data_IF_165128115556
#
_entry.id   IF_165128115556
#
_cell.length_a   1.000
_cell.length_b   1.000
_cell.length_c   1.000
_cell.angle_alpha   90.00
_cell.angle_beta   90.00
_cell.angle_gamma   90.00
#
_symmetry.space_group_name_H-M   'P 1'
#
loop_
_entity.id
_entity.type
_entity.pdbx_description
1 polymer ?
#
# COMPACT_ATOMS: atom_id res chain seq x y z
N UNK A 1 -8.71 18.98 12.11
CA UNK A 1 -9.08 18.70 13.42
C UNK A 1 -8.33 17.74 14.34
N UNK A 2 -8.07 17.93 15.68
CA UNK A 2 -7.06 17.22 16.54
C UNK A 2 -7.73 16.19 17.70
N UNK A 3 -7.23 15.09 17.78
CA UNK A 3 -7.63 14.30 19.04
C UNK A 3 -6.81 14.16 19.93
N UNK A 4 -6.53 14.70 21.17
CA UNK A 4 -5.93 14.49 22.23
C UNK A 4 -5.89 13.18 23.56
N UNK A 5 -4.79 13.09 24.11
CA UNK A 5 -4.71 12.33 25.04
C UNK A 5 -5.36 13.25 26.45
N UNK A 6 -6.52 12.98 27.52
CA UNK A 6 -6.23 13.31 28.71
C UNK A 6 -4.89 13.43 29.18
N UNK A 7 -5.01 14.09 30.41
CA UNK A 7 -3.58 14.33 31.36
C UNK A 7 -3.41 12.68 32.12
N UNK A 8 -4.79 12.34 32.38
CA UNK A 8 -4.55 11.46 33.32
C UNK A 8 -4.13 9.79 31.97
N UNK A 9 -4.76 9.75 31.34
CA UNK A 9 -4.74 9.14 30.19
C UNK A 9 -3.00 8.97 29.48
N UNK A 10 -2.27 10.38 29.58
CA UNK A 10 -0.88 10.47 29.23
C UNK A 10 0.04 9.72 30.12
N UNK A 11 -0.66 10.04 31.31
CA UNK A 11 0.50 9.52 32.52
C UNK A 11 -0.07 7.76 32.62
N UNK A 12 -0.93 7.00 32.13
CA UNK A 12 -1.05 5.92 32.58
C UNK A 12 -0.57 4.92 31.34
N UNK A 13 -0.89 5.72 30.08
CA UNK A 13 -0.71 4.81 28.45
C UNK A 13 0.82 4.44 28.67
N UNK A 14 1.49 5.32 29.34
CA UNK A 14 3.37 5.22 28.58
C UNK A 14 3.31 5.18 26.95
N UNK A 15 2.89 5.47 26.42
CA UNK A 15 2.68 5.43 24.99
C UNK A 15 3.73 6.90 24.26
N UNK A 16 4.54 6.97 23.06
CA UNK A 16 5.06 8.01 22.99
C UNK A 16 4.47 8.63 22.12
N UNK A 17 2.89 8.49 21.72
CA UNK A 17 2.34 9.34 21.37
C UNK A 17 1.11 10.29 22.37
N UNK A 18 0.91 11.00 21.95
CA UNK A 18 -0.18 11.72 22.94
C UNK A 18 -1.17 12.73 21.91
N UNK A 19 -1.14 12.62 21.32
CA UNK A 19 -1.84 13.87 19.99
C UNK A 19 -1.87 13.49 18.72
N UNK A 20 -3.34 13.62 18.05
CA UNK A 20 -3.18 12.75 16.23
C UNK A 20 -3.60 14.51 15.94
N UNK A 21 -3.20 14.80 14.65
CA UNK A 21 -3.98 16.17 13.63
C UNK A 21 -4.75 15.17 12.73
N UNK A 22 -5.77 15.18 12.15
CA UNK A 22 -6.38 15.13 10.55
C UNK A 22 -5.40 16.17 9.75
N UNK A 23 -4.39 15.34 9.27
CA UNK A 23 -4.38 16.46 7.81
C UNK A 23 -5.40 16.27 6.40
N UNK A 24 -4.81 16.50 5.16
CA UNK A 24 -6.11 16.72 3.95
C UNK A 24 -6.01 15.28 3.23
N UNK A 25 -4.18 14.82 3.42
CA UNK A 25 -4.40 13.62 2.78
C UNK A 25 -3.05 12.65 3.84
N UNK A 26 -3.52 13.10 4.76
CA UNK A 26 -2.87 11.68 6.01
C UNK A 26 -3.03 12.51 7.29
N UNK A 27 -2.29 11.88 8.23
CA UNK A 27 -2.45 12.02 9.94
C UNK A 27 -0.97 12.11 10.25
N UNK A 28 -0.97 13.18 11.27
CA UNK A 28 0.46 13.63 12.19
C UNK A 28 0.04 12.96 13.32
N UNK A 29 0.78 12.24 14.08
CA UNK A 29 1.04 11.73 15.43
C UNK A 29 2.22 12.32 16.22
N UNK A 30 2.12 12.87 17.16
CA UNK A 30 3.18 13.44 17.78
C UNK A 30 2.61 13.40 19.58
N UNK A 31 4.01 13.48 20.19
CA UNK A 31 4.61 13.31 21.45
C UNK A 31 5.29 14.20 22.12
N UNK A 32 5.74 14.03 23.20
CA UNK A 32 6.62 15.12 23.84
C UNK A 32 8.07 14.74 22.64
N UNK A 33 8.29 13.43 22.26
CA UNK A 33 9.99 13.55 21.51
C UNK A 33 9.92 13.16 19.93
N UNK A 34 8.71 12.34 19.78
CA UNK A 34 8.60 11.69 18.74
C UNK A 34 7.31 12.43 18.23
N UNK A 35 7.59 12.96 16.65
CA UNK A 35 6.21 13.28 15.78
C UNK A 35 6.35 12.07 14.67
N UNK A 36 5.28 11.65 14.01
CA UNK A 36 5.45 10.71 12.66
C UNK A 36 4.29 10.94 11.84
N UNK A 37 4.69 11.34 10.60
CA UNK A 37 3.33 11.43 9.54
C UNK A 37 3.07 10.22 9.33
N UNK A 38 1.97 10.39 8.79
CA UNK A 38 1.04 8.83 8.32
C UNK A 38 0.49 9.29 6.98
N UNK A 39 1.03 9.23 5.60
CA UNK A 39 0.31 9.46 4.65
C UNK A 39 -0.81 8.47 4.28
N UNK A 40 -1.64 8.72 3.46
CA UNK A 40 -2.81 7.77 3.67
C UNK A 40 -2.78 7.17 2.62
N UNK A 41 -1.60 6.93 1.57
CA UNK A 41 -0.92 5.64 0.71
C UNK A 41 -0.37 4.73 1.44
N UNK A 42 -0.12 5.14 2.68
CA UNK A 42 0.27 4.25 3.52
C UNK A 42 -0.40 3.64 4.72
N UNK A 43 -1.75 4.01 4.58
CA UNK A 43 -3.06 3.73 5.53
C UNK A 43 -3.39 2.70 5.02
N UNK A 44 -3.49 0.93 5.82
CA UNK A 44 -3.80 0.04 5.19
C UNK A 44 -5.65 -0.14 6.45
N UNK A 45 -5.38 0.18 7.47
CA UNK A 45 -6.98 -0.07 8.56
C UNK A 45 -6.58 0.83 9.26
N UNK A 46 -7.92 1.25 9.93
CA UNK A 46 -7.27 2.43 11.43
C UNK A 46 -8.81 1.54 11.88
N UNK A 47 -8.56 1.47 13.32
CA UNK A 47 -9.25 0.55 14.40
C UNK A 47 -9.72 1.93 15.49
N UNK A 48 -10.74 1.66 15.63
CA UNK A 48 -10.89 2.51 17.08
C UNK A 48 -11.36 1.47 18.31
N UNK A 49 -10.82 1.15 19.28
CA UNK A 49 -11.72 0.59 20.54
C UNK A 49 -11.50 1.20 21.83
N UNK A 50 -12.47 0.54 22.46
CA UNK A 50 -13.01 1.52 23.43
C UNK A 50 -12.51 0.57 24.72
N UNK A 51 -11.40 1.22 25.53
CA UNK A 51 -10.78 0.39 26.76
C UNK A 51 -11.79 0.37 27.92
N UNK A 52 -11.62 -0.04 28.60
CA UNK A 52 -12.01 0.45 30.23
C UNK A 52 -12.58 1.35 30.63
N UNK A 53 -11.78 2.53 30.48
CA UNK A 53 -11.91 3.86 31.05
C UNK A 53 -11.60 4.76 29.42
N UNK A 54 -10.61 4.55 28.54
CA UNK A 54 -10.35 5.63 27.33
C UNK A 54 -10.58 5.07 26.39
N UNK A 55 -10.71 5.91 24.98
CA UNK A 55 -10.74 5.29 23.71
C UNK A 55 -8.66 5.56 23.40
N UNK A 56 -8.78 4.39 22.42
CA UNK A 56 -7.78 3.92 21.43
C UNK A 56 -7.97 3.95 20.10
N UNK A 57 -7.28 4.92 19.50
CA UNK A 57 -7.08 4.53 17.88
C UNK A 57 -5.62 3.80 17.18
N UNK A 58 -6.08 2.98 16.46
CA UNK A 58 -5.04 2.62 15.91
C UNK A 58 -4.92 2.90 14.15
N UNK A 59 -3.58 2.81 14.33
CA UNK A 59 -3.16 3.02 12.68
C UNK A 59 -2.35 1.84 12.18
N UNK A 60 -2.76 1.29 11.52
CA UNK A 60 -2.24 -0.28 10.46
C UNK A 60 -1.21 0.32 9.22
N UNK A 61 -0.08 -0.20 9.24
CA UNK A 61 0.23 0.44 7.98
C UNK A 61 1.18 -1.24 7.62
N UNK A 62 1.53 -0.78 6.53
CA UNK A 62 2.54 -1.95 5.69
C UNK A 62 3.40 -2.50 7.11
N UNK A 63 4.09 -3.88 6.51
CA UNK A 63 5.20 -4.27 6.98
C UNK A 63 4.71 -4.60 8.67
N UNK A 64 3.06 -5.08 9.19
CA UNK A 64 2.54 -4.72 10.06
C UNK A 64 2.62 -4.05 11.05
N UNK A 65 3.42 -2.88 10.94
CA UNK A 65 3.66 -1.82 12.05
C UNK A 65 2.23 -0.96 12.19
N UNK A 66 2.19 -0.99 13.39
CA UNK A 66 0.90 -0.19 14.07
C UNK A 66 1.70 1.01 15.02
N UNK A 67 0.90 1.91 14.22
CA UNK A 67 1.22 3.11 15.45
C UNK A 67 -0.54 3.48 16.31
N UNK A 68 -0.34 3.72 17.45
CA UNK A 68 -1.77 3.63 18.72
C UNK A 68 -1.50 5.00 19.21
N UNK A 69 -2.80 5.30 19.57
CA UNK A 69 -2.73 6.77 20.61
C UNK A 69 -4.01 6.32 21.09
N UNK A 70 -3.41 6.47 22.75
CA UNK A 70 -4.26 6.26 23.85
C UNK A 70 -4.63 7.05 24.52
N UNK A 71 -5.42 6.70 25.72
CA UNK A 71 -6.01 7.89 26.82
C UNK A 71 -6.70 8.94 26.25
N UNK A 72 -7.37 8.89 25.47
CA UNK A 72 -8.03 9.91 24.86
C UNK A 72 -9.51 9.27 25.40
N UNK A 73 -10.48 10.74 25.69
CA UNK A 73 -11.66 10.41 25.68
C UNK A 73 -12.85 9.50 24.72
N UNK A 74 -13.36 9.05 25.17
CA UNK A 74 -14.22 7.96 24.36
C UNK A 74 -15.12 8.07 22.83
N UNK A 75 -15.35 9.78 23.73
CA UNK A 75 -16.61 10.31 22.38
C UNK A 75 -15.85 11.03 21.63
N UNK A 76 -14.72 11.67 21.86
CA UNK A 76 -13.65 12.49 20.59
C UNK A 76 -13.24 11.66 20.16
N UNK A 77 -12.58 10.56 20.50
CA UNK A 77 -12.28 9.28 19.71
C UNK A 77 -13.21 8.99 18.80
N UNK A 78 -14.27 8.71 19.18
CA UNK A 78 -15.25 8.16 18.22
C UNK A 78 -15.67 9.50 16.80
N UNK A 79 -15.87 10.59 17.58
CA UNK A 79 -15.87 11.92 16.81
C UNK A 79 -14.77 11.72 15.83
N UNK A 80 -13.34 11.86 16.31
CA UNK A 80 -12.34 11.73 15.61
C UNK A 80 -12.14 11.00 14.42
N UNK A 81 -12.70 9.85 14.75
CA UNK A 81 -12.23 8.57 13.84
C UNK A 81 -13.55 8.57 12.62
N UNK A 82 -14.47 8.83 13.10
CA UNK A 82 -15.71 9.36 12.26
C UNK A 82 -15.13 10.21 10.85
N UNK A 83 -14.73 11.17 11.50
CA UNK A 83 -13.84 12.37 10.56
C UNK A 83 -12.82 11.82 9.25
N UNK A 84 -12.26 11.14 10.33
CA UNK A 84 -10.84 10.54 9.77
C UNK A 84 -11.22 9.36 9.12
N UNK A 85 -12.31 8.82 8.83
CA UNK A 85 -12.63 7.79 8.11
C UNK A 85 -13.05 8.48 6.74
N UNK A 86 -14.29 8.93 6.47
CA UNK A 86 -14.68 9.92 6.08
C UNK A 86 -13.48 10.49 5.09
N UNK A 87 -12.79 10.94 5.51
CA UNK A 87 -11.90 11.58 4.82
C UNK A 87 -11.04 10.70 3.63
N UNK A 88 -10.58 10.24 4.61
CA UNK A 88 -9.82 8.78 4.18
C UNK A 88 -10.37 7.82 3.14
N UNK A 89 -11.48 7.61 3.14
CA UNK A 89 -12.82 7.25 1.89
C UNK A 89 -12.52 7.97 0.75
N UNK A 90 -13.14 9.24 1.11
CA UNK A 90 -13.27 10.17 0.06
C UNK A 90 -11.91 10.43 -0.53
N UNK A 91 -10.74 10.88 -0.01
CA UNK A 91 -9.20 10.34 -0.78
C UNK A 91 -8.94 9.46 -1.43
N UNK A 92 -9.51 8.43 -0.42
CA UNK A 92 -9.05 6.86 -1.07
C UNK A 92 -9.90 7.11 -2.63
N UNK A 93 -10.80 7.37 -2.61
CA UNK A 93 -11.62 7.41 -3.65
C UNK A 93 -11.77 8.08 -4.79
N UNK A 94 -10.91 8.85 -4.36
CA UNK A 94 -10.41 10.51 -5.33
C UNK A 94 -9.16 9.43 -6.62
N UNK A 95 -8.20 8.68 -5.50
CA UNK A 95 -7.14 8.40 -6.16
C UNK A 95 -7.24 7.06 -6.34
N UNK A 96 -8.46 6.24 -6.35
CA UNK A 96 -8.44 5.10 -7.10
C UNK A 96 -9.09 5.59 -8.64
N UNK A 97 -9.18 6.71 -8.61
CA UNK A 97 -9.63 7.02 -10.56
C UNK A 97 -7.84 7.27 -10.64
N UNK A 98 -7.29 7.53 -10.66
CA UNK A 98 -5.66 7.85 -10.89
C UNK A 98 -5.44 5.97 -11.10
N UNK A 99 -5.36 5.55 -9.84
CA UNK A 99 -4.51 4.37 -9.86
C UNK A 99 -5.23 3.40 -11.40
N UNK A 100 -7.09 3.51 -11.17
CA UNK A 100 -7.04 2.73 -12.44
C UNK A 100 -6.90 3.09 -13.55
N UNK A 101 -6.83 4.59 -14.00
CA UNK A 101 -6.17 5.23 -15.16
C UNK A 101 -3.93 4.49 -15.38
N UNK A 102 -3.81 4.38 -14.48
CA UNK A 102 -2.22 3.88 -14.37
C UNK A 102 -2.35 2.36 -14.53
N UNK A 103 -3.54 1.44 -14.15
CA UNK A 103 -3.56 0.21 -14.56
C UNK A 103 -3.98 -0.12 -16.06
N UNK A 104 -5.02 0.94 -16.16
CA UNK A 104 -5.29 0.63 -17.51
C UNK A 104 -4.01 0.70 -18.52
N UNK A 105 -3.10 1.45 -18.53
CA UNK A 105 -2.05 2.25 -19.00
C UNK A 105 -1.11 0.84 -19.15
N UNK A 106 -0.93 -0.21 -18.08
CA UNK A 106 -0.17 -0.94 -18.07
C UNK A 106 -0.68 -1.79 -18.67
N UNK A 107 -2.31 -1.96 -18.78
CA UNK A 107 -2.90 -3.46 -19.46
C UNK A 107 -2.65 -2.83 -20.90
N UNK A 108 -2.99 -1.79 -21.67
CA UNK A 108 -2.52 -1.34 -23.08
C UNK A 108 -1.32 -1.43 -23.77
N UNK A 109 0.09 -1.00 -22.76
CA UNK A 109 1.16 -1.37 -22.87
C UNK A 109 1.49 -2.78 -22.76
N UNK A 110 0.87 -3.64 -22.52
CA UNK A 110 0.70 -5.62 -22.59
C UNK A 110 0.19 -5.67 -23.97
N UNK A 111 -1.48 -5.16 -24.14
CA UNK A 111 -1.88 -5.62 -25.13
C UNK A 111 -0.86 -5.37 -26.50
N UNK A 112 -0.59 -3.77 -26.21
CA UNK A 112 0.76 -3.60 -27.54
C UNK A 112 1.95 -4.44 -27.82
N UNK A 113 2.52 -4.88 -26.49
CA UNK A 113 3.81 -5.89 -26.48
C UNK A 113 2.91 -7.34 -27.23
N UNK A 114 1.93 -8.06 -26.95
CA UNK A 114 1.41 -9.27 -26.99
C UNK A 114 0.91 -8.98 -29.01
N UNK A 115 0.48 -7.77 -29.60
CA UNK A 115 0.10 -7.91 -31.11
C UNK A 115 1.29 -7.54 -31.83
N UNK A 116 2.36 -6.78 -31.10
CA UNK A 116 3.73 -6.64 -32.03
C UNK A 116 4.59 -8.00 -32.27
N UNK A 117 4.11 -8.90 -31.56
CA UNK A 117 5.59 -9.78 -31.75
C UNK A 117 4.59 -11.25 -31.18
N UNK A 118 4.68 -12.57 -32.04
CA UNK A 118 4.23 -13.90 -31.44
C UNK A 118 5.39 -14.39 -30.13
N UNK A 119 6.28 -13.45 -30.18
CA UNK A 119 7.24 -13.78 -29.12
C UNK A 119 8.27 -12.66 -28.68
N UNK A 120 8.09 -12.00 -27.48
CA UNK A 120 8.58 -10.90 -26.98
C UNK A 120 10.32 -11.48 -26.46
N UNK A 121 10.71 -10.91 -27.47
CA UNK A 121 12.76 -11.09 -26.80
C UNK A 121 12.78 -11.02 -25.37
N UNK A 122 14.10 -11.57 -24.84
CA UNK A 122 14.35 -11.06 -23.70
C UNK A 122 14.23 -10.04 -22.96
N UNK A 123 14.59 -8.86 -23.79
CA UNK A 123 14.90 -7.39 -23.91
C UNK A 123 13.56 -6.58 -23.22
N UNK A 124 12.74 -7.45 -24.59
CA UNK A 124 11.08 -6.73 -24.26
C UNK A 124 10.32 -7.17 -22.87
N UNK A 125 10.53 -8.47 -22.62
CA UNK A 125 9.74 -8.87 -21.38
C UNK A 125 10.49 -8.28 -20.34
N UNK A 126 11.99 -7.92 -19.99
CA UNK A 126 12.35 -7.49 -18.71
C UNK A 126 11.92 -5.78 -18.81
N UNK A 127 12.52 -5.17 -19.89
CA UNK A 127 11.70 -3.89 -19.98
C UNK A 127 10.39 -3.71 -19.86
N UNK A 128 9.24 -4.44 -20.06
CA UNK A 128 8.06 -4.35 -20.31
C UNK A 128 7.29 -4.85 -17.86
N UNK A 129 8.53 -5.95 -17.79
CA UNK A 129 8.48 -6.05 -16.61
C UNK A 129 8.31 -4.91 -15.61
N UNK A 130 10.02 -4.27 -15.67
CA UNK A 130 10.13 -3.39 -15.14
C UNK A 130 9.42 -2.32 -15.27
N UNK A 131 8.78 -1.84 -15.99
CA UNK A 131 7.37 -0.82 -16.22
C UNK A 131 6.23 -0.70 -15.62
N UNK A 132 5.74 -1.98 -15.35
CA UNK A 132 4.79 -2.50 -14.69
C UNK A 132 5.22 -2.30 -13.54
N UNK A 133 6.37 -3.32 -12.30
CA UNK A 133 6.89 -2.76 -11.22
C UNK A 133 6.81 -1.47 -11.00
N UNK A 134 7.42 -0.43 -11.86
CA UNK A 134 7.50 0.82 -11.56
C UNK A 134 6.29 1.55 -11.65
N UNK A 135 5.19 1.12 -12.39
CA UNK A 135 3.83 1.75 -12.36
C UNK A 135 2.90 1.36 -11.35
N UNK A 136 3.15 0.11 -10.68
CA UNK A 136 2.80 -0.42 -9.39
C UNK A 136 3.18 0.20 -7.94
N UNK A 137 4.65 0.39 -8.46
CA UNK A 137 4.93 1.20 -6.85
C UNK A 137 4.92 2.42 -6.83
N UNK A 138 4.44 3.69 -8.95
CA UNK A 138 3.81 4.37 -8.73
C UNK A 138 2.32 5.07 -8.19
N UNK A 139 1.45 3.66 -8.24
CA UNK A 139 0.73 3.67 -7.12
C UNK A 139 0.26 4.33 -6.19
N UNK A 140 -1.15 5.48 -5.82
CA UNK A 140 -1.31 6.50 -5.42
C UNK A 140 -2.05 5.30 -4.09
N UNK A 141 -2.43 4.27 -4.32
CA UNK A 141 -3.22 3.85 -3.59
C UNK A 141 -2.31 2.31 -2.56
N UNK A 142 -2.41 1.95 -1.79
CA UNK A 142 -1.37 0.34 -1.41
C UNK A 142 -2.19 -0.51 -2.69
N UNK A 143 -1.70 -1.63 -2.93
CA UNK A 143 -2.44 -2.56 -4.10
C UNK A 143 -3.35 -3.45 -3.05
N UNK A 144 -3.05 -3.68 -1.91
CA UNK A 144 -3.58 -4.08 -1.06
C UNK A 144 -5.20 -3.75 -1.24
N UNK A 145 -5.17 -2.74 -1.31
CA UNK A 145 -6.82 -1.87 -1.33
C UNK A 145 -7.28 -1.55 -2.49
N UNK A 146 -6.71 -2.54 -3.57
CA UNK A 146 -7.39 -1.92 -5.40
C UNK A 146 -8.74 -2.88 -5.94
N UNK A 147 -8.62 -3.79 -4.97
CA UNK A 147 -9.87 -4.67 -4.40
C UNK A 147 -11.22 -4.26 -4.03
N UNK A 148 -10.41 -3.44 -3.49
CA UNK A 148 -12.01 -2.91 -2.73
C UNK A 148 -12.91 -1.06 -3.45
N UNK A 149 -11.99 -1.26 -4.49
CA UNK A 149 -12.77 -0.11 -5.69
C UNK A 149 -12.31 -0.77 -7.12
N UNK A 150 -14.57 -0.34 -7.00
CA UNK A 150 -15.07 -1.26 -8.60
C UNK A 150 -14.39 -0.91 -9.54
N UNK A 151 -13.72 0.47 -10.01
CA UNK A 151 -12.59 0.96 -11.14
C UNK A 151 -11.72 0.86 -11.52
N UNK A 152 -10.74 0.07 -9.97
CA UNK A 152 -9.43 -0.70 -9.79
C UNK A 152 -9.68 -2.06 -10.45
N UNK A 153 -10.53 -2.95 -9.90
CA UNK A 153 -10.78 -4.03 -9.15
C UNK A 153 -10.09 -5.18 -10.84
N UNK A 154 -11.39 -4.41 -11.84
CA UNK A 154 -11.07 -5.77 -13.32
C UNK A 154 -10.09 -5.35 -13.79
N UNK A 155 -9.14 -4.16 -13.88
CA UNK A 155 -8.08 -4.15 -14.53
C UNK A 155 -6.56 -4.83 -13.34
N UNK A 156 -7.20 -4.64 -11.87
CA UNK A 156 -5.98 -5.11 -11.92
C UNK A 156 -5.81 -6.53 -11.38
N UNK A 157 -6.88 -7.59 -11.82
CA UNK A 157 -7.39 -8.29 -11.78
C UNK A 157 -6.66 -9.12 -13.26
N UNK A 158 -6.87 -8.63 -14.07
CA UNK A 158 -6.05 -8.79 -15.67
C UNK A 158 -4.28 -8.49 -15.52
N UNK A 159 -4.26 -7.52 -14.52
CA UNK A 159 -2.93 -7.57 -14.41
C UNK A 159 -1.98 -8.64 -13.92
N UNK A 160 -3.07 -8.87 -12.68
CA UNK A 160 -2.60 -9.95 -12.01
C UNK A 160 -2.40 -11.22 -12.32
N UNK A 161 -3.68 -11.36 -13.67
CA UNK A 161 -3.94 -13.08 -14.45
C UNK A 161 -2.89 -13.14 -15.20
N UNK A 162 -2.01 -12.31 -15.58
CA UNK A 162 -1.09 -11.73 -16.83
C UNK A 162 0.65 -11.77 -16.16
N UNK A 163 0.55 -11.51 -15.20
CA UNK A 163 1.82 -11.92 -13.91
C UNK A 163 2.27 -13.18 -13.96
N UNK A 164 0.77 -13.82 -13.36
CA UNK A 164 0.47 -15.46 -12.99
C UNK A 164 1.01 -16.02 -14.16
N UNK A 165 0.21 -16.04 -15.44
CA UNK A 165 0.05 -16.77 -17.03
C UNK A 165 2.09 -16.52 -17.06
N UNK A 166 2.53 -15.29 -16.97
CA UNK A 166 3.79 -15.23 -17.53
C UNK A 166 4.53 -16.59 -15.82
N UNK A 167 4.01 -16.20 -14.88
CA UNK A 167 4.95 -17.41 -14.03
C UNK A 167 4.79 -18.70 -14.32
N UNK A 168 3.20 -18.96 -14.48
CA UNK A 168 3.05 -20.50 -15.08
C UNK A 168 3.85 -21.13 -16.82
N UNK A 169 3.89 -19.90 -17.32
CA UNK A 169 4.46 -19.99 -18.55
C UNK A 169 6.74 -20.49 -18.26
N UNK A 170 6.68 -19.98 -17.63
CA UNK A 170 7.79 -19.66 -17.05
C UNK A 170 8.25 -21.06 -16.46
N UNK A 171 7.30 -21.92 -15.80
CA UNK A 171 6.97 -23.39 -15.13
C UNK A 171 7.00 -24.38 -16.22
N UNK A 172 6.37 -23.87 -17.16
CA UNK A 172 5.81 -25.28 -18.15
C UNK A 172 6.47 -25.46 -19.40
N UNK A 173 7.77 -24.53 -19.71
CA UNK A 173 8.75 -25.24 -20.92
C UNK A 173 9.78 -25.10 -20.37
N UNK A 174 10.03 -26.57 -21.46
CA UNK A 174 11.29 -27.30 -21.23
C UNK A 174 12.69 -26.68 -20.65
N UNK A 175 13.55 -27.67 -20.25
CA UNK A 175 14.41 -27.21 -19.41
C UNK A 175 15.47 -26.45 -19.93
N UNK A 176 15.78 -26.38 -21.80
CA UNK A 176 17.17 -25.86 -22.01
C UNK A 176 16.54 -24.58 -22.42
N UNK A 177 15.31 -23.93 -22.46
CA UNK A 177 14.86 -22.76 -22.23
C UNK A 177 14.25 -22.30 -20.83
N UNK A 178 14.23 -23.09 -20.12
CA UNK A 178 14.61 -22.81 -18.50
C UNK A 178 15.66 -22.49 -17.87
N UNK A 179 16.88 -22.77 -18.20
CA UNK A 179 17.81 -22.80 -17.89
C UNK A 179 18.14 -21.42 -17.74
N UNK A 180 18.42 -20.63 -18.80
CA UNK A 180 18.90 -19.51 -19.29
C UNK A 180 17.54 -18.18 -19.05
N UNK A 181 16.20 -18.72 -18.91
CA UNK A 181 15.30 -17.99 -18.20
C UNK A 181 15.01 -17.68 -16.73
N UNK A 182 15.29 -19.31 -15.92
CA UNK A 182 15.78 -19.11 -14.92
C UNK A 182 16.98 -18.36 -14.06
N UNK A 183 17.74 -18.23 -14.64
CA UNK A 183 19.32 -17.64 -14.68
C UNK A 183 18.53 -15.97 -14.60
N UNK A 184 17.94 -15.25 -15.50
CA UNK A 184 17.21 -14.08 -16.09
C UNK A 184 16.12 -13.56 -14.74
N UNK A 185 15.44 -14.35 -14.51
CA UNK A 185 14.15 -14.77 -13.82
C UNK A 185 14.54 -14.69 -12.16
N UNK A 186 16.37 -15.57 -11.69
CA UNK A 186 16.29 -15.45 -10.41
C UNK A 186 16.96 -13.59 -10.30
N UNK A 187 17.97 -13.56 -10.96
CA UNK A 187 18.43 -12.00 -10.74
C UNK A 187 17.42 -11.27 -10.96
N UNK A 188 16.08 -11.51 -11.39
CA UNK A 188 15.08 -10.55 -11.74
C UNK A 188 14.59 -10.22 -10.03
N UNK A 189 13.79 -11.32 -9.26
CA UNK A 189 13.73 -11.47 -8.17
C UNK A 189 14.94 -11.27 -7.10
N UNK A 190 15.59 -11.77 -7.01
CA UNK A 190 17.60 -11.21 -6.37
C UNK A 190 17.42 -9.72 -6.14
N UNK A 191 16.88 -9.05 -7.39
CA UNK A 191 17.19 -7.14 -7.62
C UNK A 191 15.79 -6.96 -7.16
N UNK A 192 14.63 -7.52 -7.15
CA UNK A 192 13.19 -7.34 -6.55
C UNK A 192 13.36 -7.42 -4.34
N UNK A 193 13.80 -8.47 -4.65
CA UNK A 193 14.25 -8.69 -2.99
C UNK A 193 15.92 -7.95 -2.86
N UNK A 194 16.49 -7.10 -3.47
CA UNK A 194 17.69 -6.73 -2.72
C UNK A 194 17.17 -5.06 -3.35
N UNK A 195 15.74 -4.23 -3.65
CA UNK A 195 15.86 -3.30 -3.57
C UNK A 195 15.64 -2.83 -2.54
N UNK A 196 16.40 -1.35 -2.12
CA UNK A 196 16.01 -1.30 -0.52
C UNK A 196 14.64 -0.81 0.35
N UNK A 197 13.79 -1.61 0.04
CA UNK A 197 12.69 -1.61 1.26
C UNK A 197 13.48 -1.88 2.67
N UNK A 198 14.59 -2.00 2.70
CA UNK A 198 15.98 -2.20 4.26
C UNK A 198 16.21 -1.41 4.94
N UNK A 199 15.08 0.02 5.61
CA UNK A 199 15.90 0.79 6.02
C UNK A 199 16.74 0.44 8.23
N UNK A 200 17.32 -0.48 7.24
CA UNK A 200 18.39 -1.14 8.08
C UNK A 200 19.96 -1.33 7.73
N UNK A 201 20.49 -0.17 7.54
CA UNK A 201 21.95 -0.12 8.10
C UNK A 201 22.14 0.96 8.72
#
# INVERSE_FOLDING_TARGET
MELKATSLGKRLAQHPYDRVVLLNAGVKVSGERHEYLIPFNQLLAIHCKRGLVWGELEFVLPADKVVRLHGTEWAETQRFHYHLNTRWQQWSQEMSVIAAQVLQQVLDDIALSNTQQKWLTRQQTAGLQQKIAQALTALPLPVARLEEFDNCRDAWRKCQAWLNDIEKSRLAHNQAWTEAMLTQYADFFSTVESSPLNPAQ
#
